data_IF_138858482576
#
_entry.id   IF_138858482576
#
_cell.length_a   1.000
_cell.length_b   1.000
_cell.length_c   1.000
_cell.angle_alpha   90.00
_cell.angle_beta   90.00
_cell.angle_gamma   90.00
#
_symmetry.space_group_name_H-M   'P 1'
#
loop_
_entity.id
_entity.type
_entity.pdbx_description
1 polymer ?
#
# COMPACT_ATOMS: atom_id res chain seq x y z
N UNK A 1 0.07 -0.65 -10.68
CA UNK A 1 -1.31 -0.51 -10.24
C UNK A 1 -0.81 0.19 -8.78
N UNK A 2 -0.58 0.13 -8.08
CA UNK A 2 0.07 0.94 -6.51
C UNK A 2 0.38 2.36 -6.48
N UNK A 3 0.83 2.76 -7.70
CA UNK A 3 1.55 4.17 -7.91
C UNK A 3 0.43 4.92 -7.84
N UNK A 4 -0.56 4.88 -8.66
CA UNK A 4 -1.38 6.14 -9.14
C UNK A 4 -2.59 5.78 -7.65
N UNK A 5 -2.58 5.53 -7.07
CA UNK A 5 -3.35 5.74 -5.67
C UNK A 5 -2.11 6.19 -4.38
N UNK A 6 -0.84 6.95 -4.55
CA UNK A 6 0.09 7.26 -3.62
C UNK A 6 -0.82 9.07 -3.42
N UNK A 7 -0.52 9.32 -1.82
CA UNK A 7 -0.81 10.55 -1.77
C UNK A 7 -0.31 11.68 -2.71
N UNK A 8 1.16 11.64 -2.87
CA UNK A 8 1.32 12.66 -3.60
C UNK A 8 1.35 12.57 -5.45
N UNK A 9 0.02 11.74 -5.71
CA UNK A 9 -0.49 11.94 -7.06
C UNK A 9 -1.71 12.31 -7.17
N UNK A 10 -2.59 12.72 -5.97
CA UNK A 10 -3.85 12.57 -6.05
C UNK A 10 -3.96 14.35 -5.73
N UNK A 11 -4.58 14.83 -6.74
CA UNK A 11 -4.73 16.48 -6.34
C UNK A 11 -5.55 16.48 -5.22
N UNK A 12 -5.48 17.40 -4.17
CA UNK A 12 -6.09 18.01 -2.96
C UNK A 12 -5.88 16.94 -1.39
N UNK A 13 -4.90 16.25 -1.95
CA UNK A 13 -4.82 15.54 -0.67
C UNK A 13 -4.08 16.30 0.67
N UNK A 14 -3.23 18.17 0.29
CA UNK A 14 -2.11 18.44 1.46
C UNK A 14 -0.84 17.09 1.29
N UNK A 15 -0.53 17.44 2.96
CA UNK A 15 0.19 16.93 2.79
C UNK A 15 -0.04 15.32 4.09
N UNK A 16 -1.17 14.84 3.96
CA UNK A 16 -1.88 14.00 4.70
C UNK A 16 -1.51 12.76 4.46
N UNK A 17 -1.04 11.99 5.60
CA UNK A 17 -0.12 10.96 5.85
C UNK A 17 -1.63 10.04 5.53
N UNK A 18 -2.41 9.96 6.10
CA UNK A 18 -3.83 8.98 5.76
C UNK A 18 -3.81 8.25 7.26
N UNK A 19 -3.18 8.16 7.98
CA UNK A 19 -3.00 7.30 9.22
C UNK A 19 -3.80 7.52 10.28
N UNK A 20 -5.11 8.05 9.87
CA UNK A 20 -5.66 8.51 11.03
C UNK A 20 -6.74 7.43 11.46
N UNK A 21 -6.68 6.34 10.31
CA UNK A 21 -7.96 4.94 10.75
C UNK A 21 -6.92 4.07 11.19
N UNK A 22 -5.27 4.05 10.78
CA UNK A 22 -4.60 3.12 11.87
C UNK A 22 -3.99 3.80 13.22
N UNK A 23 -4.06 4.91 13.62
CA UNK A 23 -4.30 5.64 14.74
C UNK A 23 -4.90 5.36 15.67
N UNK A 24 -6.32 5.04 15.29
CA UNK A 24 -7.79 5.13 16.05
C UNK A 24 -7.87 3.83 15.97
N UNK A 25 -7.73 3.00 15.48
CA UNK A 25 -7.49 1.55 15.78
C UNK A 25 -6.31 0.85 16.51
N UNK A 26 -5.02 1.42 16.39
CA UNK A 26 -4.07 1.31 17.48
C UNK A 26 -4.16 1.61 19.04
N UNK A 27 -4.96 2.82 18.92
CA UNK A 27 -5.44 3.20 20.34
C UNK A 27 -6.30 2.56 20.96
N UNK A 28 -7.30 2.03 19.85
CA UNK A 28 -8.70 1.22 20.48
C UNK A 28 -7.77 -0.03 21.10
N UNK A 29 -6.84 -0.71 20.92
CA UNK A 29 -5.92 -1.80 21.51
C UNK A 29 -5.99 -1.52 23.01
N UNK A 30 -6.08 0.00 23.73
CA UNK A 30 -6.10 0.29 24.87
C UNK A 30 -7.19 -0.23 25.70
N UNK A 31 -7.81 -0.92 25.31
CA UNK A 31 -9.46 -1.02 25.38
C UNK A 31 -9.47 -2.51 26.01
N UNK A 32 -8.48 -3.28 25.56
CA UNK A 32 -8.26 -4.54 25.45
C UNK A 32 -8.41 -5.17 26.92
N UNK A 33 -7.25 -4.85 27.95
CA UNK A 33 -7.49 -5.42 29.10
C UNK A 33 -8.76 -5.11 30.00
N UNK A 34 -9.50 -4.03 29.78
CA UNK A 34 -10.82 -3.87 30.27
C UNK A 34 -11.73 -4.30 30.12
N UNK A 35 -11.99 -4.40 28.50
CA UNK A 35 -13.44 -5.58 27.87
C UNK A 35 -13.10 -7.44 28.04
N UNK A 36 -11.74 -7.42 28.21
CA UNK A 36 -11.51 -9.12 27.84
C UNK A 36 -12.49 -9.50 28.93
N UNK A 37 -12.83 -9.46 29.83
CA UNK A 37 -13.78 -9.98 31.18
C UNK A 37 -14.61 -9.14 31.41
N UNK A 38 -15.04 -8.19 31.01
CA UNK A 38 -16.36 -7.57 31.02
C UNK A 38 -17.69 -8.27 30.07
N UNK A 39 -18.84 -8.08 30.58
CA UNK A 39 -20.06 -8.60 30.07
C UNK A 39 -20.32 -7.76 28.93
N UNK A 40 -21.19 -8.27 27.91
CA UNK A 40 -21.53 -7.36 26.71
C UNK A 40 -21.60 -6.16 26.81
N UNK A 41 -22.79 -5.81 27.78
CA UNK A 41 -23.37 -4.80 27.68
C UNK A 41 -22.07 -3.83 28.18
N UNK A 42 -21.32 -3.93 28.76
CA UNK A 42 -20.15 -2.87 29.53
C UNK A 42 -19.09 -3.11 28.68
N UNK A 43 -18.89 -3.87 27.62
CA UNK A 43 -17.54 -3.66 26.63
C UNK A 43 -18.80 -2.82 25.97
N UNK A 44 -19.32 -2.70 25.27
CA UNK A 44 -20.41 -1.80 24.63
C UNK A 44 -20.41 -0.27 24.55
N UNK A 45 -20.40 -0.23 26.17
CA UNK A 45 -20.55 0.97 26.79
C UNK A 45 -19.10 1.63 26.99
N UNK A 46 -18.10 0.75 27.30
CA UNK A 46 -16.43 1.26 26.99
C UNK A 46 -15.89 1.78 26.06
N UNK A 47 -16.69 0.89 24.76
CA UNK A 47 -15.86 0.68 23.29
C UNK A 47 -16.40 2.35 23.10
N UNK A 48 -17.99 2.69 23.36
CA UNK A 48 -18.55 4.11 23.28
C UNK A 48 -18.23 4.80 23.39
N UNK A 49 -18.13 4.79 24.71
CA UNK A 49 -17.03 5.84 25.25
C UNK A 49 -15.87 6.21 24.86
N UNK A 50 -14.83 5.21 24.86
CA UNK A 50 -13.51 5.59 24.14
C UNK A 50 -13.55 6.38 22.52
N UNK A 51 -14.43 6.13 22.05
CA UNK A 51 -14.62 6.77 20.67
C UNK A 51 -15.51 8.66 21.16
N UNK A 52 -15.93 8.53 21.67
CA UNK A 52 -16.81 9.74 22.45
C UNK A 52 -15.33 10.56 23.09
N UNK A 53 -14.30 10.13 24.14
CA UNK A 53 -13.05 10.72 24.57
C UNK A 53 -12.72 11.44 23.27
N UNK A 54 -12.37 10.15 22.51
CA UNK A 54 -11.33 10.43 21.52
C UNK A 54 -11.87 11.56 20.44
N UNK A 55 -13.02 11.78 19.92
CA UNK A 55 -13.64 12.73 19.23
C UNK A 55 -13.14 14.28 19.97
N UNK A 56 -13.93 13.93 21.26
CA UNK A 56 -13.29 15.39 22.19
C UNK A 56 -11.86 15.39 22.17
N UNK A 57 -11.30 15.01 22.10
CA UNK A 57 -10.00 15.21 22.27
C UNK A 57 -9.41 16.09 20.99
N UNK A 58 -9.80 14.84 19.40
CA UNK A 58 -9.45 15.35 18.81
C UNK A 58 -9.98 17.38 17.94
N UNK A 59 -11.59 17.36 18.94
CA UNK A 59 -11.72 18.84 18.88
C UNK A 59 -10.84 19.75 20.19
N UNK A 60 -10.35 19.40 20.42
CA UNK A 60 -9.62 19.79 21.51
C UNK A 60 -8.58 20.30 20.77
N UNK A 61 -7.54 19.34 19.74
CA UNK A 61 -6.53 19.69 19.41
C UNK A 61 -6.49 20.48 18.00
N UNK A 62 -7.78 20.59 17.43
CA UNK A 62 -8.11 21.25 16.09
C UNK A 62 -7.15 22.32 16.13
N UNK A 63 -6.58 23.06 16.65
CA UNK A 63 -6.15 24.05 16.89
C UNK A 63 -4.65 23.94 16.58
N UNK A 64 -4.16 23.20 17.42
CA UNK A 64 -2.71 22.46 17.49
C UNK A 64 -2.54 21.92 16.00
N UNK A 65 -3.41 21.27 15.47
CA UNK A 65 -3.21 20.11 14.47
C UNK A 65 -3.07 21.29 13.04
N UNK A 66 -4.31 22.31 13.07
CA UNK A 66 -4.20 23.43 12.12
C UNK A 66 -2.58 24.21 11.91
N UNK A 67 -2.46 24.61 13.14
CA UNK A 67 -1.13 25.29 13.32
C UNK A 67 0.50 24.37 12.87
N UNK A 68 0.16 23.72 13.82
CA UNK A 68 1.52 22.35 13.37
C UNK A 68 1.55 22.42 12.01
N UNK A 69 0.34 21.72 11.20
CA UNK A 69 0.34 21.47 9.37
C UNK A 69 1.13 22.41 9.36
N UNK A 70 0.25 24.20 9.34
CA UNK A 70 0.64 25.56 8.32
C UNK A 70 2.15 25.28 8.62
N UNK A 71 3.18 25.21 9.80
CA UNK A 71 4.20 25.60 10.14
C UNK A 71 5.13 24.63 9.14
N UNK A 72 4.61 22.80 9.14
CA UNK A 72 5.33 21.95 8.52
C UNK A 72 5.17 22.20 7.27
N UNK A 73 4.16 22.66 6.49
CA UNK A 73 3.65 23.25 5.07
C UNK A 73 4.77 23.94 4.63
N UNK A 74 5.06 25.45 5.11
CA UNK A 74 5.89 26.62 5.51
C UNK A 74 7.50 26.01 5.54
N UNK A 75 7.56 25.27 6.67
CA UNK A 75 8.91 25.00 6.58
C UNK A 75 9.59 24.01 5.01
N UNK A 76 8.58 23.45 5.46
CA UNK A 76 9.12 22.64 3.85
C UNK A 76 9.00 23.45 2.79
N UNK A 77 8.15 24.31 2.39
CA UNK A 77 8.38 24.88 1.27
C UNK A 77 9.52 25.72 0.98
N UNK A 78 10.13 26.30 2.17
CA UNK A 78 11.20 27.21 2.79
C UNK A 78 12.35 25.99 2.22
N UNK A 79 12.19 25.08 2.58
CA UNK A 79 13.86 24.45 2.80
C UNK A 79 13.83 23.47 1.36
N UNK A 80 12.65 23.22 0.55
CA UNK A 80 12.97 21.94 -0.54
C UNK A 80 12.40 23.10 -1.74
N UNK A 81 12.31 24.22 -1.57
CA UNK A 81 12.30 24.92 -2.83
C UNK A 81 13.38 25.19 -3.35
N UNK A 82 14.67 25.69 -2.81
CA UNK A 82 15.93 26.06 -3.30
C UNK A 82 16.65 24.47 -3.86
N UNK A 83 16.00 23.70 -2.97
CA UNK A 83 16.26 21.97 -3.80
C UNK A 83 16.29 21.71 -5.01
N UNK A 84 14.98 21.94 -5.13
CA UNK A 84 14.40 21.66 -6.01
C UNK A 84 14.76 22.59 -7.41
N UNK A 85 15.12 23.49 -7.30
CA UNK A 85 15.21 24.86 -8.28
C UNK A 85 17.02 24.18 -8.42
N UNK A 86 17.79 24.22 -7.68
CA UNK A 86 18.91 23.64 -7.45
C UNK A 86 19.20 21.97 -8.59
N UNK A 87 18.06 21.07 -8.23
CA UNK A 87 18.26 20.13 -8.63
C UNK A 87 17.55 20.28 -10.08
N UNK A 88 16.87 20.93 -10.82
CA UNK A 88 16.30 21.54 -12.20
C UNK A 88 17.68 21.91 -12.65
N UNK A 89 17.97 22.39 -11.97
CA UNK A 89 19.40 23.99 -13.12
C UNK A 89 20.10 22.33 -13.66
N UNK A 90 20.56 21.37 -12.43
CA UNK A 90 21.28 20.61 -12.75
C UNK A 90 21.46 19.70 -13.58
N UNK A 91 19.92 19.47 -14.13
CA UNK A 91 19.67 18.54 -14.54
C UNK A 91 19.34 18.60 -16.10
N UNK A 92 18.84 20.08 -16.14
CA UNK A 92 18.34 20.63 -17.25
C UNK A 92 17.32 20.32 -17.74
N UNK A 93 16.76 20.38 -16.97
CA UNK A 93 15.15 20.24 -16.79
C UNK A 93 14.10 21.10 -16.15
N UNK A 94 12.86 21.78 -17.02
CA UNK A 94 11.89 22.48 -16.53
C UNK A 94 10.65 21.85 -15.81
N UNK A 95 9.83 22.77 -15.10
CA UNK A 95 8.46 22.09 -14.89
C UNK A 95 7.48 21.83 -15.88
N UNK A 96 7.70 22.18 -17.03
CA UNK A 96 6.88 21.62 -18.45
C UNK A 96 7.60 20.20 -18.14
N UNK A 97 8.86 19.79 -18.51
CA UNK A 97 9.35 18.45 -18.66
C UNK A 97 8.60 17.87 -17.15
N UNK A 98 8.66 18.25 -15.85
CA UNK A 98 8.02 17.21 -14.73
C UNK A 98 6.93 17.20 -14.83
N UNK A 99 6.08 17.91 -15.66
CA UNK A 99 4.26 17.43 -16.17
C UNK A 99 4.27 16.58 -16.72
N UNK A 100 5.31 16.67 -17.93
CA UNK A 100 5.20 15.56 -18.99
C UNK A 100 5.62 14.05 -18.70
N UNK A 101 6.85 14.16 -17.63
CA UNK A 101 7.76 12.89 -17.28
C UNK A 101 6.71 12.66 -16.18
N UNK A 102 5.58 13.00 -15.82
CA UNK A 102 4.28 12.67 -14.61
C UNK A 102 3.33 12.11 -15.16
N UNK A 103 3.05 12.39 -16.86
CA UNK A 103 1.97 11.68 -17.59
C UNK A 103 2.20 10.75 -18.24
N UNK A 104 3.96 10.75 -18.93
CA UNK A 104 4.33 9.19 -19.10
C UNK A 104 4.79 8.35 -18.49
N UNK A 105 4.94 8.47 -16.97
CA UNK A 105 5.02 7.69 -15.94
C UNK A 105 3.54 7.28 -15.47
N UNK A 106 2.15 7.90 -15.73
CA UNK A 106 1.21 7.32 -15.44
C UNK A 106 0.69 6.63 -16.57
N UNK A 107 0.71 6.73 -17.92
CA UNK A 107 0.44 6.34 -19.28
C UNK A 107 1.15 4.81 -18.88
N UNK A 108 2.96 4.51 -18.96
CA UNK A 108 3.02 3.85 -18.67
C UNK A 108 2.65 2.92 -17.75
N UNK A 109 2.36 3.37 -16.26
CA UNK A 109 2.13 2.45 -15.24
C UNK A 109 0.60 2.07 -15.56
N UNK A 110 -0.32 2.74 -16.05
CA UNK A 110 -2.07 2.16 -16.28
C UNK A 110 -1.56 0.94 -17.86
N UNK A 111 -0.37 1.05 -18.68
CA UNK A 111 -0.56 0.13 -19.37
C UNK A 111 0.17 -1.25 -19.21
N UNK A 112 0.61 -1.25 -17.70
CA UNK A 112 1.65 -2.40 -17.20
C UNK A 112 0.80 -3.06 -16.80
N UNK A 113 0.67 -4.60 -17.55
CA UNK A 113 -0.26 -5.51 -17.20
C UNK A 113 -1.38 -5.98 -17.86
N UNK A 114 -1.98 -4.85 -18.68
CA UNK A 114 -3.06 -4.92 -19.53
C UNK A 114 -2.15 -5.96 -20.96
N UNK A 115 -2.98 -7.13 -20.82
CA UNK A 115 -2.50 -8.23 -21.49
C UNK A 115 -3.56 -8.16 -22.77
N UNK A 116 -3.63 -8.25 -23.88
CA UNK A 116 -4.90 -7.87 -24.68
C UNK A 116 -6.10 -9.67 -23.89
N UNK A 117 -7.18 -9.22 -24.13
CA UNK A 117 -8.31 -10.18 -23.59
C UNK A 117 -8.04 -11.51 -24.91
N UNK A 118 -7.90 -11.20 -26.11
CA UNK A 118 -7.32 -12.05 -26.94
C UNK A 118 -6.06 -13.14 -27.25
N UNK A 119 -4.94 -12.66 -26.54
CA UNK A 119 -4.26 -13.47 -25.73
C UNK A 119 -4.37 -14.20 -24.66
N UNK A 120 -4.89 -13.45 -23.75
CA UNK A 120 -5.56 -14.45 -22.60
C UNK A 120 -6.52 -15.48 -22.94
N UNK A 121 -7.29 -15.47 -24.14
CA UNK A 121 -8.34 -16.95 -24.14
C UNK A 121 -7.60 -17.56 -24.87
N UNK A 122 -6.71 -17.07 -25.99
CA UNK A 122 -5.46 -18.03 -26.49
C UNK A 122 -4.68 -18.86 -25.78
N UNK A 123 -3.87 -18.21 -25.27
CA UNK A 123 -3.03 -19.00 -23.68
C UNK A 123 -3.56 -19.69 -23.25
N UNK A 124 -5.38 -19.67 -22.74
CA UNK A 124 -5.79 -20.33 -21.69
C UNK A 124 -6.10 -21.83 -22.59
N UNK A 125 -7.06 -21.71 -23.80
CA UNK A 125 -6.88 -22.48 -25.08
C UNK A 125 -5.83 -23.41 -25.31
N UNK A 126 -4.94 -22.99 -25.21
CA UNK A 126 -3.55 -23.51 -25.52
C UNK A 126 -2.75 -24.36 -24.38
N UNK A 127 -3.03 -23.92 -22.94
CA UNK A 127 -2.67 -24.45 -21.86
C UNK A 127 -3.84 -25.29 -21.45
N UNK A 128 -4.97 -25.28 -22.05
CA UNK A 128 -5.99 -26.60 -21.85
C UNK A 128 -5.59 -27.45 -23.19
N UNK A 129 -5.09 -27.31 -23.86
CA UNK A 129 -4.74 -28.47 -25.29
C UNK A 129 -3.59 -29.22 -24.40
N UNK A 130 -2.30 -28.59 -23.93
CA UNK A 130 -1.25 -29.18 -23.35
C UNK A 130 -2.09 -30.07 -21.80
N UNK A 131 -2.67 -29.63 -21.27
CA UNK A 131 -3.43 -30.59 -19.91
C UNK A 131 -4.25 -31.68 -20.90
N UNK A 132 -4.84 -31.48 -21.74
CA UNK A 132 -5.51 -32.75 -22.14
C UNK A 132 -4.43 -33.66 -23.02
N UNK A 133 -3.51 -32.95 -23.35
CA UNK A 133 -2.85 -33.81 -23.88
C UNK A 133 -1.65 -34.85 -23.02
N UNK A 134 -1.34 -34.27 -21.56
CA UNK A 134 -1.02 -34.54 -20.71
C UNK A 134 -1.88 -35.75 -20.21
N UNK A 135 -2.98 -35.51 -19.54
CA UNK A 135 -3.98 -36.07 -19.08
C UNK A 135 -4.21 -37.49 -20.03
N UNK A 136 -4.06 -37.15 -21.87
CA UNK A 136 -4.33 -38.81 -22.59
C UNK A 136 -2.80 -39.31 -22.54
N UNK A 137 -2.26 -38.89 -22.41
CA UNK A 137 -0.69 -39.57 -22.72
C UNK A 137 -0.66 -40.77 -21.08
N UNK A 138 -0.74 -39.91 -19.93
CA UNK A 138 -1.16 -40.25 -18.65
C UNK A 138 -2.67 -41.60 -18.54
N UNK A 139 -3.64 -41.10 -19.06
CA UNK A 139 -4.47 -42.05 -19.06
C UNK A 139 -4.21 -43.37 -20.10
N UNK A 140 -3.29 -43.46 -21.39
CA UNK A 140 -2.85 -44.13 -22.26
C UNK A 140 -1.77 -45.59 -21.09
N UNK A 141 -0.92 -44.40 -20.50
CA UNK A 141 -0.18 -45.39 -19.44
C UNK A 141 -0.96 -46.12 -18.28
N UNK A 142 -1.95 -45.70 -18.05
CA UNK A 142 -2.40 -46.06 -16.70
C UNK A 142 -3.58 -47.56 -17.10
N UNK A 143 -4.38 -46.95 -18.45
CA UNK A 143 -4.81 -48.55 -19.03
C UNK A 143 -3.73 -49.14 -19.69
N UNK A 144 -2.55 -49.02 -19.92
CA UNK A 144 -1.61 -50.04 -20.06
C UNK A 144 -0.91 -50.77 -18.77
N UNK A 145 -0.50 -50.34 -17.48
CA UNK A 145 -0.80 -50.63 -16.43
C UNK A 145 -2.12 -51.52 -16.25
N UNK A 146 -3.21 -51.03 -16.26
CA UNK A 146 -4.35 -51.86 -15.65
C UNK A 146 -4.19 -53.17 -16.36
N UNK A 147 -4.38 -53.15 -17.98
CA UNK A 147 -4.37 -54.31 -19.03
C UNK A 147 -3.17 -55.13 -18.28
N UNK A 148 -2.02 -54.67 -18.04
CA UNK A 148 -0.74 -55.92 -17.76
C UNK A 148 -1.10 -56.30 -16.36
N UNK A 149 -1.95 -55.64 -15.30
CA UNK A 149 -2.11 -56.36 -13.98
C UNK A 149 -3.79 -57.34 -13.75
N UNK A 150 -4.39 -56.89 -14.97
CA UNK A 150 -5.40 -57.54 -15.08
C UNK A 150 -5.27 -59.17 -16.56
N UNK A 151 -4.17 -59.11 -16.89
CA UNK A 151 -4.11 -60.52 -17.78
C UNK A 151 -2.80 -60.52 -17.72
N UNK A 152 -2.42 -61.30 -16.62
CA UNK A 152 -1.42 -62.40 -16.66
C UNK A 152 -2.03 -63.67 -17.77
N UNK A 153 -0.82 -63.98 -18.40
CA UNK A 153 -0.96 -65.67 -19.22
C UNK A 153 -1.72 -66.31 -17.96
N UNK A 154 -2.53 -66.86 -18.33
CA UNK A 154 -3.31 -67.98 -17.49
C UNK A 154 -2.13 -69.32 -17.05
N UNK A 155 -1.30 -68.99 -16.70
CA UNK A 155 -0.47 -70.43 -16.73
C UNK A 155 -0.34 -70.85 -15.23
N UNK A 156 -1.70 -72.19 -15.23
CA UNK A 156 -1.40 -72.67 -14.00
C UNK A 156 0.04 -72.80 -13.22
N UNK A 157 0.28 -71.92 -12.02
CA UNK A 157 0.89 -72.12 -10.92
C UNK A 157 0.78 -73.22 -10.15
N UNK A 158 1.87 -73.92 -9.78
CA UNK A 158 1.54 -74.67 -8.13
C UNK A 158 1.18 -74.13 -7.27
N UNK A 159 1.05 -75.19 -6.58
CA UNK A 159 0.17 -74.06 -5.21
C UNK A 159 1.50 -73.83 -4.57
N UNK A 160 1.55 -72.60 -3.69
CA UNK A 160 3.01 -72.51 -3.02
C UNK A 160 2.15 -72.12 -1.95
N UNK A 161 2.74 -72.38 -0.30
CA UNK A 161 2.29 -73.06 0.89
C UNK A 161 3.11 -72.12 0.99
N UNK A 162 2.56 -70.44 1.34
CA UNK A 162 2.59 -69.27 1.84
C UNK A 162 1.60 -68.33 1.82
N UNK A 163 1.72 -67.11 2.79
CA UNK A 163 0.35 -66.03 2.99
C UNK A 163 0.48 -65.46 1.22
N UNK A 164 -0.78 -65.78 0.21
CA UNK A 164 -0.98 -65.24 -0.65
C UNK A 164 -2.11 -63.68 -0.62
N UNK A 165 -0.76 -63.01 -0.65
CA UNK A 165 -1.33 -61.57 -0.13
C UNK A 165 -2.35 -60.64 -1.28
N UNK A 166 -3.57 -61.28 -1.40
CA UNK A 166 -4.74 -61.04 -2.25
C UNK A 166 -5.09 -59.89 -1.58
N UNK A 167 -5.29 -59.40 -0.81
CA UNK A 167 -5.47 -58.27 -0.43
C UNK A 167 -4.92 -56.89 -0.98
N UNK A 168 -3.42 -56.77 -0.93
CA UNK A 168 -2.22 -56.25 -1.49
C UNK A 168 -2.59 -56.06 -3.31
N UNK A 169 -2.45 -57.31 -3.79
CA UNK A 169 -2.93 -57.43 -5.25
C UNK A 169 -4.28 -57.10 -5.79
N UNK A 170 -5.14 -56.80 -4.54
CA UNK A 170 -6.83 -56.18 -5.06
C UNK A 170 -6.66 -54.73 -5.17
N UNK A 171 -5.99 -54.19 -3.54
CA UNK A 171 -5.27 -52.95 -2.86
C UNK A 171 -4.86 -52.29 -4.63
N UNK A 172 -3.89 -53.06 -4.60
CA UNK A 172 -3.06 -52.21 -6.42
C UNK A 172 -4.12 -52.40 -7.61
N UNK A 173 -4.99 -53.31 -8.04
CA UNK A 173 -5.53 -52.90 -8.38
C UNK A 173 -6.95 -51.99 -8.69
N UNK A 174 -7.30 -51.96 -7.54
CA UNK A 174 -8.68 -50.67 -7.03
C UNK A 174 -7.55 -49.41 -7.33
N UNK A 175 -6.54 -49.35 -6.91
CA UNK A 175 -5.54 -48.15 -7.09
C UNK A 175 -5.56 -47.54 -8.65
N UNK A 176 -5.46 -48.31 -9.56
CA UNK A 176 -4.83 -47.95 -10.85
C UNK A 176 -6.95 -48.04 -11.14
N UNK A 177 -7.48 -48.44 -11.32
CA UNK A 177 -9.09 -48.61 -11.48
C UNK A 177 -9.43 -47.07 -11.12
N UNK A 178 -9.11 -46.64 -9.75
CA UNK A 178 -9.83 -45.34 -9.66
C UNK A 178 -8.88 -43.95 -10.30
N UNK A 179 -7.63 -44.52 -10.34
CA UNK A 179 -6.73 -43.46 -11.15
C UNK A 179 -6.57 -43.15 -12.46
N UNK A 180 -7.34 -44.36 -13.23
CA UNK A 180 -8.21 -44.82 -14.84
C UNK A 180 -9.28 -43.63 -14.45
N UNK A 181 -10.51 -43.78 -13.61
CA UNK A 181 -12.00 -43.23 -13.71
C UNK A 181 -11.74 -41.51 -13.21
N UNK A 182 -10.57 -41.23 -12.27
CA UNK A 182 -10.14 -40.18 -12.50
C UNK A 182 -9.77 -39.25 -13.65
N UNK A 183 -8.99 -39.85 -14.42
CA UNK A 183 -8.09 -39.58 -15.55
C UNK A 183 -9.21 -39.08 -16.84
N UNK A 184 -10.35 -40.26 -16.65
CA UNK A 184 -11.34 -40.66 -17.59
C UNK A 184 -12.19 -38.72 -17.36
N UNK A 185 -12.55 -38.83 -16.08
CA UNK A 185 -13.43 -37.81 -15.72
C UNK A 185 -12.72 -36.33 -16.13
N UNK A 186 -11.66 -36.50 -15.83
CA UNK A 186 -10.40 -35.07 -15.66
C UNK A 186 -11.06 -35.08 -17.40
N UNK A 187 -10.18 -35.89 -18.10
CA UNK A 187 -10.29 -36.09 -19.79
C UNK A 187 -11.68 -35.29 -20.42
N UNK A 188 -12.85 -36.00 -19.84
CA UNK A 188 -14.25 -35.25 -20.35
C UNK A 188 -14.40 -33.41 -19.82
N UNK A 189 -14.42 -33.26 -18.60
CA UNK A 189 -14.28 -32.17 -18.40
C UNK A 189 -13.04 -31.09 -18.91
N UNK A 190 -12.17 -31.27 -19.61
CA UNK A 190 -10.97 -30.75 -20.82
C UNK A 190 -11.42 -30.18 -22.09
N UNK A 191 -12.06 -32.03 -22.48
CA UNK A 191 -12.54 -31.67 -23.29
C UNK A 191 -13.78 -30.40 -23.96
N UNK A 192 -14.37 -30.90 -22.62
CA UNK A 192 -15.60 -29.70 -22.85
C UNK A 192 -15.10 -28.12 -23.03
N UNK A 193 -14.31 -27.98 -21.79
CA UNK A 193 -13.95 -26.50 -21.86
C UNK A 193 -12.68 -26.21 -22.94
N UNK A 194 -12.11 -27.44 -23.38
CA UNK A 194 -11.58 -27.03 -25.06
C UNK A 194 -12.61 -26.73 -25.97
N UNK A 195 -13.47 -27.38 -26.02
CA UNK A 195 -14.53 -27.03 -26.90
C UNK A 195 -15.46 -25.76 -26.86
N UNK A 196 -15.59 -25.17 -25.77
CA UNK A 196 -15.94 -24.07 -25.75
C UNK A 196 -15.25 -23.11 -25.59
N UNK A 197 -13.69 -23.42 -25.62
CA UNK A 197 -13.02 -22.46 -25.86
C UNK A 197 -12.83 -21.99 -27.43
N UNK A 198 -13.08 -23.12 -28.32
CA UNK A 198 -12.83 -23.01 -29.62
C UNK A 198 -14.22 -22.60 -30.04
N UNK A 199 -15.08 -22.82 -29.80
CA UNK A 199 -16.90 -22.12 -29.94
C UNK A 199 -16.32 -20.46 -30.13
N UNK A 200 -15.77 -20.01 -28.65
CA UNK A 200 -15.48 -18.99 -28.40
C UNK A 200 -14.62 -17.45 -29.03
N UNK A 201 -13.49 -18.92 -29.68
CA UNK A 201 -12.43 -18.05 -30.34
C UNK A 201 -12.58 -18.54 -31.83
N UNK A 202 -14.26 -19.03 -32.45
CA UNK A 202 -13.73 -19.26 -33.96
C UNK A 202 -13.48 -20.34 -34.26
N UNK A 203 -12.79 -21.14 -33.69
CA UNK A 203 -11.43 -22.13 -34.58
C UNK A 203 -12.19 -23.56 -34.96
N UNK A 204 -12.40 -23.82 -36.20
CA UNK A 204 -12.85 -24.91 -36.76
C UNK A 204 -12.06 -25.85 -36.46
N UNK A 205 -11.13 -26.55 -36.32
CA UNK A 205 -10.21 -27.15 -36.08
C UNK A 205 -8.52 -27.57 -35.20
N UNK A 206 -9.50 -28.35 -33.98
CA UNK A 206 -8.81 -28.90 -32.59
C UNK A 206 -7.09 -28.00 -33.39
N UNK A 207 -6.41 -27.20 -32.83
CA UNK A 207 -5.00 -26.96 -33.12
C UNK A 207 -3.92 -27.75 -32.38
N UNK A 208 -3.30 -28.53 -33.40
CA UNK A 208 -1.72 -29.36 -33.49
C UNK A 208 -0.57 -29.00 -32.99
N UNK A 209 0.40 -29.78 -32.07
CA UNK A 209 1.52 -28.93 -32.00
C UNK A 209 2.12 -28.39 -33.02
N UNK A 210 1.98 -28.63 -34.44
CA UNK A 210 2.77 -28.99 -35.52
C UNK A 210 2.24 -27.02 -36.13
N UNK A 211 0.96 -26.82 -35.55
CA UNK A 211 0.25 -25.54 -36.11
C UNK A 211 1.08 -24.19 -35.96
N UNK A 212 1.16 -23.24 -37.14
CA UNK A 212 1.84 -22.14 -36.97
C UNK A 212 1.59 -21.45 -35.59
N UNK A 213 0.02 -21.22 -35.45
CA UNK A 213 -0.67 -20.73 -34.82
C UNK A 213 -0.31 -21.26 -32.90
N UNK A 214 -0.54 -22.30 -32.69
CA UNK A 214 0.00 -23.24 -31.80
C UNK A 214 1.57 -22.83 -31.25
N UNK A 215 2.08 -22.93 -32.57
CA UNK A 215 3.90 -22.65 -32.02
C UNK A 215 3.38 -20.96 -32.00
N UNK A 216 3.58 -20.45 -32.34
CA UNK A 216 2.97 -18.86 -31.93
C UNK A 216 3.00 -18.61 -30.41
N UNK A 217 1.59 -19.07 -29.79
CA UNK A 217 1.37 -18.91 -28.61
C UNK A 217 1.87 -19.49 -27.85
N UNK A 218 1.93 -20.76 -28.00
CA UNK A 218 3.34 -21.37 -27.36
C UNK A 218 4.58 -21.19 -27.07
N UNK A 219 5.26 -20.56 -27.90
CA UNK A 219 6.51 -19.28 -27.88
C UNK A 219 6.07 -18.15 -26.66
N UNK A 220 5.19 -17.48 -27.17
CA UNK A 220 4.26 -16.46 -26.35
C UNK A 220 4.19 -17.28 -24.82
N UNK A 221 3.87 -17.73 -24.38
CA UNK A 221 3.65 -18.47 -22.92
C UNK A 221 4.83 -19.08 -22.37
N UNK A 222 6.09 -19.32 -23.01
CA UNK A 222 7.15 -19.24 -22.68
C UNK A 222 7.83 -17.91 -22.60
N UNK A 223 7.41 -17.07 -23.20
CA UNK A 223 8.43 -15.90 -22.96
C UNK A 223 7.64 -15.14 -21.99
N UNK A 224 5.77 -15.19 -21.70
CA UNK A 224 5.31 -14.99 -20.55
C UNK A 224 5.96 -15.32 -18.88
N UNK A 225 5.88 -16.75 -18.65
CA UNK A 225 6.53 -17.85 -18.07
C UNK A 225 7.92 -16.71 -17.41
N UNK A 226 8.96 -16.91 -18.24
CA UNK A 226 10.06 -15.90 -18.25
C UNK A 226 9.84 -14.36 -17.46
N UNK A 227 9.63 -13.64 -18.30
CA UNK A 227 9.04 -12.40 -17.93
C UNK A 227 8.29 -11.96 -16.51
N UNK A 228 7.61 -12.96 -15.97
CA UNK A 228 6.48 -13.54 -14.80
C UNK A 228 7.56 -13.70 -13.92
N UNK A 229 8.29 -14.77 -14.18
CA UNK A 229 9.21 -14.99 -13.70
C UNK A 229 10.51 -14.38 -12.95
N UNK A 230 11.13 -13.28 -13.85
CA UNK A 230 11.86 -12.35 -13.67
C UNK A 230 11.09 -11.33 -13.05
N UNK A 231 9.72 -10.79 -13.17
CA UNK A 231 9.13 -9.53 -12.55
C UNK A 231 9.14 -9.96 -10.65
N UNK A 232 8.89 -11.05 -10.70
CA UNK A 232 8.89 -11.70 -9.12
C UNK A 232 10.36 -11.84 -8.61
N UNK A 233 11.02 -12.24 -9.66
CA UNK A 233 12.27 -12.53 -8.70
C UNK A 233 13.05 -10.63 -8.31
N UNK A 234 13.15 -9.65 -9.31
CA UNK A 234 13.11 -8.68 -9.25
C UNK A 234 12.62 -7.85 -7.86
N UNK A 235 11.15 -7.61 -8.33
CA UNK A 235 10.34 -7.56 -6.87
C UNK A 235 11.12 -8.14 -5.78
N UNK A 236 11.36 -9.62 -5.29
CA UNK A 236 11.95 -9.64 -4.39
C UNK A 236 13.03 -9.18 -3.81
N UNK A 237 14.08 -9.10 -4.93
CA UNK A 237 15.86 -8.28 -4.88
C UNK A 237 15.74 -7.27 -4.09
N UNK A 238 14.78 -6.38 -4.76
CA UNK A 238 14.16 -5.16 -4.13
C UNK A 238 13.92 -4.71 -3.00
N UNK A 239 13.26 -5.57 -2.86
CA UNK A 239 12.23 -5.56 -1.35
C UNK A 239 13.37 -5.95 -0.12
N UNK A 240 14.47 -7.06 -0.40
CA UNK A 240 15.42 -7.50 0.25
C UNK A 240 16.49 -6.03 0.17
N UNK A 241 17.01 -5.65 -0.70
CA UNK A 241 18.10 -4.22 -0.47
C UNK A 241 17.77 -3.06 0.39
N UNK A 242 16.24 -2.89 -0.10
CA UNK A 242 15.62 -1.66 0.76
C UNK A 242 15.43 -1.99 2.39
N UNK A 243 15.25 -3.41 2.96
CA UNK A 243 15.87 -4.26 4.30
C UNK A 243 17.09 -4.28 4.70
N UNK A 244 18.47 -4.40 3.86
CA UNK A 244 18.89 -4.27 4.30
C UNK A 244 20.00 -2.89 4.26
N UNK A 245 19.56 -2.07 3.61
CA UNK A 245 19.59 -0.40 3.69
C UNK A 245 19.00 -0.08 5.24
N UNK A 246 17.83 -0.50 5.59
CA UNK A 246 16.63 0.00 6.92
C UNK A 246 17.96 -0.54 7.63
N UNK A 247 18.85 -2.04 7.66
CA UNK A 247 19.26 -2.47 8.81
C UNK A 247 20.70 -1.47 8.82
N UNK A 248 21.07 -0.89 8.51
CA UNK A 248 22.71 -0.28 7.62
C UNK A 248 22.08 0.99 8.70
N UNK A 249 21.33 1.63 8.64
CA UNK A 249 20.35 3.35 9.24
C UNK A 249 20.65 2.88 10.81
N UNK A 250 21.71 3.63 11.46
CA UNK A 250 22.38 3.73 12.75
C UNK A 250 21.33 3.92 13.96
N UNK A 251 20.37 3.45 13.38
CA UNK A 251 19.23 3.71 15.43
C UNK A 251 18.03 2.86 15.58
N UNK A 252 18.26 1.58 15.27
CA UNK A 252 17.33 0.65 14.90
C UNK A 252 17.39 -0.11 16.63
N UNK A 253 16.14 0.01 17.21
CA UNK A 253 16.03 -0.70 18.36
C UNK A 253 16.33 -2.16 18.23
N UNK A 254 16.29 -2.91 19.51
CA UNK A 254 17.24 -4.32 19.26
C UNK A 254 15.68 -5.32 18.65
N UNK A 255 14.69 -4.84 19.24
CA UNK A 255 13.27 -6.05 18.62
C UNK A 255 12.93 -6.08 17.34
N UNK A 256 13.42 -4.55 16.85
CA UNK A 256 13.16 -4.30 15.29
C UNK A 256 14.21 -5.11 14.16
N UNK A 257 15.55 -5.11 15.04
CA UNK A 257 16.61 -5.51 14.16
C UNK A 257 16.73 -7.00 14.27
N UNK A 258 15.94 -7.69 15.30
CA UNK A 258 15.26 -8.78 14.97
C UNK A 258 14.40 -9.37 14.00
N UNK A 259 13.48 -8.61 14.11
CA UNK A 259 12.51 -8.70 13.07
C UNK A 259 12.82 -8.39 11.95
N UNK A 260 13.73 -8.02 11.20
CA UNK A 260 14.57 -7.52 10.30
C UNK A 260 15.45 -8.77 9.72
N UNK A 261 16.16 -9.09 10.95
CA UNK A 261 16.94 -10.30 10.28
C UNK A 261 15.92 -11.59 10.16
N UNK A 262 15.05 -12.34 11.31
CA UNK A 262 14.06 -13.21 10.66
C UNK A 262 13.27 -12.90 9.40
N UNK A 263 13.01 -11.85 8.94
CA UNK A 263 12.26 -11.46 7.47
C UNK A 263 13.77 -11.79 6.76
N UNK A 264 14.45 -11.04 6.92
CA UNK A 264 16.07 -11.54 5.76
C UNK A 264 15.92 -12.72 5.67
N UNK A 265 16.07 -13.95 6.03
CA UNK A 265 15.97 -14.95 6.18
C UNK A 265 15.13 -15.71 5.27
N UNK A 266 13.98 -15.08 5.93
CA UNK A 266 12.98 -15.70 4.92
C UNK A 266 12.70 -15.21 3.42
N UNK A 267 13.37 -14.31 2.85
CA UNK A 267 13.26 -13.49 1.96
C UNK A 267 14.54 -14.30 1.01
N UNK A 268 15.49 -14.71 1.83
CA UNK A 268 16.94 -15.05 1.28
C UNK A 268 15.70 -16.42 0.73
N UNK A 269 15.26 -17.19 1.39
CA UNK A 269 14.69 -18.45 0.76
C UNK A 269 13.63 -18.55 -0.62
N UNK A 270 12.75 -17.09 -0.21
CA UNK A 270 11.95 -16.79 -1.35
C UNK A 270 12.64 -16.57 -2.56
N UNK A 271 13.94 -16.14 -2.53
CA UNK A 271 14.73 -15.07 -3.61
C UNK A 271 15.04 -16.83 -4.47
N UNK A 272 15.93 -17.87 -3.63
CA UNK A 272 16.48 -18.65 -4.00
C UNK A 272 15.58 -19.52 -4.63
N UNK A 273 13.84 -19.81 -4.42
CA UNK A 273 12.96 -20.38 -4.67
C UNK A 273 12.91 -19.86 -5.77
N UNK A 274 13.11 -18.33 -6.32
CA UNK A 274 12.88 -17.13 -7.23
C UNK A 274 13.59 -17.79 -8.38
N UNK A 275 14.57 -17.71 -7.64
CA UNK A 275 16.09 -18.29 -9.03
C UNK A 275 15.71 -19.49 -9.67
N UNK A 276 15.28 -20.31 -8.61
CA UNK A 276 14.84 -21.53 -9.49
C UNK A 276 13.87 -21.76 -10.55
N UNK A 277 12.97 -20.68 -9.97
CA UNK A 277 11.46 -20.16 -11.50
C UNK A 277 12.01 -20.26 -12.14
N UNK A 278 12.88 -18.74 -11.95
CA UNK A 278 13.35 -18.01 -13.23
C UNK A 278 14.58 -18.72 -13.93
N UNK A 279 15.07 -19.29 -13.86
CA UNK A 279 16.46 -20.50 -14.22
C UNK A 279 15.63 -21.71 -15.10
N UNK A 280 14.53 -22.03 -14.69
CA UNK A 280 13.87 -23.05 -15.21
C UNK A 280 13.26 -22.36 -16.22
N UNK A 281 12.87 -21.03 -16.40
CA UNK A 281 11.72 -20.44 -17.45
C UNK A 281 12.77 -19.90 -18.99
N UNK A 282 13.62 -19.56 -18.12
CA UNK A 282 15.21 -19.28 -18.30
C UNK A 282 15.68 -20.45 -19.80
N UNK A 283 15.53 -21.29 -19.13
CA UNK A 283 15.63 -22.64 -20.05
C UNK A 283 14.69 -23.09 -21.08
N UNK A 284 13.89 -22.84 -20.97
CA UNK A 284 12.36 -23.08 -21.85
C UNK A 284 11.73 -22.08 -22.80
N UNK A 285 13.07 -20.96 -22.97
CA UNK A 285 13.25 -19.85 -24.06
C UNK A 285 14.05 -20.85 -25.02
N UNK A 286 13.81 -20.38 -26.91
CA UNK A 286 14.51 -20.65 -27.87
C UNK A 286 14.63 -19.25 -28.51
N UNK A 287 16.13 -18.75 -27.89
CA UNK A 287 17.08 -18.77 -27.48
C UNK A 287 17.02 -19.34 -25.66
N UNK A 288 17.84 -19.95 -25.22
CA UNK A 288 17.74 -20.01 -23.86
C UNK A 288 18.97 -19.04 -23.26
N UNK A 289 17.58 -18.13 -22.33
CA UNK A 289 18.32 -17.20 -21.29
C UNK A 289 19.60 -18.24 -20.56
N UNK A 290 20.49 -16.61 -19.78
CA UNK A 290 21.87 -17.08 -19.26
C UNK A 290 20.55 -17.09 -17.74
N UNK A 291 21.60 -18.56 -17.21
CA UNK A 291 21.46 -18.88 -15.57
C UNK A 291 21.86 -17.63 -14.53
N UNK A 292 20.87 -17.64 -13.45
CA UNK A 292 21.69 -17.14 -12.52
C UNK A 292 21.57 -17.57 -11.54
N UNK A 293 22.83 -17.27 -10.54
CA UNK A 293 23.36 -18.22 -9.33
C UNK A 293 22.97 -17.06 -8.06
N UNK A 294 22.48 -17.61 -6.80
CA UNK A 294 22.35 -17.12 -5.75
C UNK A 294 23.71 -16.59 -5.55
N UNK A 295 24.76 -16.72 -5.86
CA UNK A 295 25.99 -15.97 -5.41
C UNK A 295 26.05 -14.32 -6.03
N UNK A 296 25.80 -14.51 -7.27
CA UNK A 296 25.76 -13.32 -7.58
C UNK A 296 25.02 -11.98 -7.41
N UNK A 297 23.34 -12.74 -6.56
CA UNK A 297 22.50 -12.14 -6.12
C UNK A 297 22.55 -11.47 -4.65
N UNK A 298 23.33 -12.86 -3.88
CA UNK A 298 23.72 -11.96 -2.76
C UNK A 298 24.87 -10.75 -2.52
N UNK A 299 25.65 -10.74 -3.53
CA UNK A 299 26.72 -9.77 -3.67
C UNK A 299 26.32 -8.56 -4.31
N UNK A 300 25.00 -8.33 -4.23
CA UNK A 300 24.53 -7.05 -4.88
C UNK A 300 24.72 -5.90 -3.51
N UNK A 301 24.79 -5.18 -3.76
CA UNK A 301 24.94 -4.51 -2.55
C UNK A 301 24.03 -2.93 -2.94
N UNK A 302 23.92 -2.95 -4.09
CA UNK A 302 22.99 -1.26 -4.81
C UNK A 302 22.27 -2.07 -6.00
N UNK A 303 21.65 -1.46 -6.10
CA UNK A 303 20.07 -1.72 -7.32
C UNK A 303 20.66 -1.09 -8.63
N UNK A 304 21.46 -0.61 -8.84
CA UNK A 304 22.35 -0.55 -9.96
C UNK A 304 23.02 -1.34 -10.39
N UNK A 305 23.77 -2.38 -9.50
CA UNK A 305 24.21 -3.75 -9.72
C UNK A 305 23.81 -4.99 -10.86
N UNK A 306 21.90 -4.76 -10.28
CA UNK A 306 21.48 -5.66 -10.74
C UNK A 306 21.11 -5.56 -11.94
N UNK A 307 22.13 -6.21 -12.87
CA UNK A 307 22.14 -5.80 -14.63
C UNK A 307 20.85 -6.37 -14.84
N UNK A 308 20.26 -7.64 -14.10
CA UNK A 308 19.15 -8.43 -14.76
C UNK A 308 17.51 -7.66 -15.03
N UNK A 309 18.02 -6.62 -14.52
CA UNK A 309 16.75 -5.75 -14.73
C UNK A 309 16.24 -4.86 -15.98
N UNK A 310 17.62 -5.39 -16.98
CA UNK A 310 17.94 -4.49 -18.08
C UNK A 310 17.33 -5.39 -19.17
N UNK A 311 16.47 -6.42 -18.88
CA UNK A 311 16.51 -7.42 -20.31
C UNK A 311 14.46 -7.18 -19.92
N UNK A 312 14.43 -6.94 -19.28
CA UNK A 312 12.35 -7.30 -19.12
C UNK A 312 11.51 -5.96 -19.57
N UNK A 313 11.66 -4.88 -20.09
CA UNK A 313 10.97 -4.16 -19.83
C UNK A 313 11.48 -3.34 -21.21
N UNK A 314 11.89 -3.20 -22.19
CA UNK A 314 11.96 -1.78 -23.36
C UNK A 314 12.19 -0.51 -22.45
N UNK A 315 13.03 -0.07 -22.69
CA UNK A 315 14.18 0.87 -22.34
C UNK A 315 13.18 2.18 -21.61
N UNK A 316 12.58 1.76 -20.21
CA UNK A 316 12.20 2.89 -19.25
C UNK A 316 13.47 3.17 -18.90
N UNK A 317 15.00 2.62 -18.63
CA UNK A 317 15.92 3.43 -18.20
C UNK A 317 16.57 4.67 -18.91
N UNK A 318 16.08 4.39 -20.41
CA UNK A 318 16.36 5.57 -21.50
C UNK A 318 15.08 6.82 -21.01
N UNK A 319 14.04 6.23 -20.71
CA UNK A 319 12.97 7.56 -20.41
C UNK A 319 13.83 8.27 -19.16
N UNK A 320 14.10 9.54 -19.62
CA UNK A 320 13.90 10.25 -18.43
C UNK A 320 13.69 10.78 -17.12
N UNK A 321 12.46 10.67 -17.50
CA UNK A 321 11.76 9.86 -16.03
C UNK A 321 11.98 8.91 -15.36
N UNK A 322 12.52 8.08 -15.63
CA UNK A 322 13.08 6.80 -14.96
C UNK A 322 14.61 6.93 -14.32
N UNK A 323 15.38 8.05 -14.73
CA UNK A 323 16.57 8.42 -13.67
C UNK A 323 16.42 8.68 -12.36
N UNK A 324 17.11 8.41 -11.60
CA UNK A 324 16.92 8.40 -10.04
C UNK A 324 16.88 9.84 -9.42
N UNK A 325 17.85 10.60 -9.80
CA UNK A 325 17.82 11.87 -9.77
C UNK A 325 16.28 12.90 -10.45
N UNK A 326 15.67 12.43 -11.50
CA UNK A 326 14.61 13.30 -12.18
C UNK A 326 13.30 12.32 -10.99
N UNK A 327 13.43 11.10 -10.54
CA UNK A 327 12.37 10.70 -9.88
C UNK A 327 12.33 11.04 -8.46
N UNK A 328 13.46 11.52 -7.86
CA UNK A 328 13.83 12.41 -6.49
C UNK A 328 13.00 13.82 -6.78
N UNK A 329 13.67 14.05 -7.68
CA UNK A 329 13.18 16.00 -8.04
C UNK A 329 11.45 15.60 -8.60
N UNK A 330 10.66 14.82 -9.41
CA UNK A 330 9.76 14.26 -9.96
C UNK A 330 8.86 14.37 -7.97
N UNK A 331 9.18 13.71 -7.02
CA UNK A 331 8.55 13.30 -6.00
C UNK A 331 8.90 14.51 -5.23
N UNK A 332 9.86 15.22 -5.20
CA UNK A 332 10.17 16.64 -4.26
C UNK A 332 9.15 17.86 -4.66
N UNK A 333 9.17 17.63 -6.06
CA UNK A 333 8.08 18.79 -6.92
C UNK A 333 6.66 18.29 -6.84
N UNK A 334 6.38 17.28 -6.43
CA UNK A 334 5.05 16.55 -6.33
C UNK A 334 4.51 17.10 -4.58
N UNK A 335 5.38 16.70 -3.85
CA UNK A 335 5.48 17.06 -2.45
C UNK A 335 5.72 18.75 -2.09
N UNK A 336 6.37 19.20 -2.87
CA UNK A 336 5.92 21.21 -2.78
C UNK A 336 4.51 21.08 -3.43
N UNK A 337 3.85 20.74 -4.07
CA UNK A 337 2.31 21.03 -4.63
C UNK A 337 1.69 20.51 -3.94
N UNK A 338 1.63 19.74 -2.91
CA UNK A 338 0.84 18.92 -1.78
C UNK A 338 1.06 19.83 -0.47
N UNK A 339 2.16 20.62 -0.64
CA UNK A 339 2.32 21.73 0.60
C UNK A 339 1.97 22.83 0.34
N UNK A 340 1.58 23.41 -1.17
CA UNK A 340 0.74 24.46 -1.23
C UNK A 340 -0.77 24.30 -1.17
N UNK A 341 -1.27 23.02 -1.66
CA UNK A 341 -2.48 22.86 -1.09
C UNK A 341 -3.14 22.28 0.27
N UNK A 342 -1.57 22.30 0.96
CA UNK A 342 -1.73 22.21 2.42
C UNK A 342 -1.97 23.29 3.21
N UNK A 343 -1.21 24.77 2.53
CA UNK A 343 -1.34 25.99 3.46
C UNK A 343 -2.92 26.56 2.66
N UNK A 344 -3.43 26.12 1.34
CA UNK A 344 -5.08 26.68 1.53
C UNK A 344 -5.99 25.69 2.32
N UNK A 345 -5.83 24.62 2.25
CA UNK A 345 -6.58 24.31 2.71
C UNK A 345 -6.55 24.73 4.11
N UNK A 346 -5.36 24.28 5.17
CA UNK A 346 -5.39 25.20 6.26
C UNK A 346 -6.14 26.70 6.67
N UNK A 347 -5.94 27.84 5.91
CA UNK A 347 -7.19 28.57 5.63
C UNK A 347 -8.31 28.59 5.52
N UNK A 348 -8.56 27.85 4.66
CA UNK A 348 -10.25 27.51 4.55
C UNK A 348 -10.84 27.03 5.90
N UNK A 349 -10.02 26.19 6.19
CA UNK A 349 -10.17 25.09 7.94
C UNK A 349 -10.08 26.00 8.74
N UNK A 350 -9.54 26.91 9.00
CA UNK A 350 -8.85 27.89 10.30
C UNK A 350 -10.37 28.77 9.91
N UNK A 351 -10.25 29.33 8.91
CA UNK A 351 -11.95 30.43 9.14
C UNK A 351 -12.96 29.61 9.43
N UNK A 352 -13.12 28.41 8.79
CA UNK A 352 -14.30 27.27 9.06
C UNK A 352 -14.17 27.22 10.41
N UNK A 353 -13.36 26.68 11.04
CA UNK A 353 -13.46 26.77 13.13
C UNK A 353 -13.29 27.49 13.52
N UNK A 354 -12.91 29.10 12.98
CA UNK A 354 -13.41 30.04 14.00
C UNK A 354 -14.71 30.41 13.70
N UNK A 355 -15.09 30.83 12.43
CA UNK A 355 -17.10 30.87 12.33
C UNK A 355 -17.79 29.76 13.16
N UNK A 356 -17.35 28.36 12.94
CA UNK A 356 -17.97 27.52 13.88
C UNK A 356 -18.28 27.78 15.34
N UNK A 357 -16.94 28.02 15.74
CA UNK A 357 -16.89 28.83 17.22
C UNK A 357 -17.47 29.34 17.29
N UNK A 358 -17.71 31.07 15.94
CA UNK A 358 -18.69 32.08 17.01
C UNK A 358 -19.88 31.84 16.90
N UNK A 359 -20.64 31.16 15.88
CA UNK A 359 -21.99 30.90 15.58
C UNK A 359 -22.16 29.87 16.93
N UNK A 360 -21.87 28.86 17.25
CA UNK A 360 -22.08 27.86 18.27
C UNK A 360 -21.99 28.76 19.93
N UNK A 361 -20.96 29.80 19.68
CA UNK A 361 -21.34 30.56 21.09
C UNK A 361 -22.44 31.08 20.69
N UNK A 362 -23.05 31.99 19.77
CA UNK A 362 -24.48 31.95 19.62
C UNK A 362 -25.14 31.53 19.62
N UNK A 363 -25.10 30.44 19.40
CA UNK A 363 -26.17 29.31 19.62
C UNK A 363 -26.59 28.91 21.32
N UNK A 364 -25.52 29.06 21.88
CA UNK A 364 -25.58 28.54 23.54
C UNK A 364 -25.84 29.80 24.01
N UNK A 365 -25.88 30.98 23.75
CA UNK A 365 -26.56 31.94 24.25
C UNK A 365 -28.18 32.21 24.45
N UNK A 366 -28.23 32.40 23.04
CA UNK A 366 -30.01 32.18 22.64
C UNK A 366 -30.77 30.84 23.25
N UNK A 367 -30.04 30.00 23.51
CA UNK A 367 -30.59 28.31 23.77
C UNK A 367 -30.43 28.71 25.40
N UNK A 368 -29.66 28.89 25.99
CA UNK A 368 -29.85 29.24 26.75
C UNK A 368 -30.62 30.30 27.84
N UNK A 369 -30.54 31.58 26.94
CA UNK A 369 -31.82 32.63 27.84
C UNK A 369 -33.22 32.50 27.36
N UNK A 370 -33.19 31.53 26.25
CA UNK A 370 -34.45 30.68 26.14
C UNK A 370 -34.84 29.60 27.48
N UNK A 371 -34.05 28.68 28.02
CA UNK A 371 -34.35 28.51 28.79
C UNK A 371 -34.53 28.33 30.32
N UNK A 372 -34.08 29.83 30.51
CA UNK A 372 -33.53 30.59 31.74
C UNK A 372 -35.14 31.02 31.59
N UNK A 373 -35.64 31.42 30.44
CA UNK A 373 -37.00 32.33 30.44
C UNK A 373 -38.06 31.56 30.65
N UNK A 374 -37.82 30.07 30.17
CA UNK A 374 -39.27 29.01 30.61
C UNK A 374 -38.99 28.53 31.97
N UNK A 375 -37.79 28.68 32.40
CA UNK A 375 -37.18 28.00 33.99
C UNK A 375 -36.95 26.47 33.14
N UNK A 376 -36.61 25.69 32.58
CA UNK A 376 -36.59 24.66 31.90
C UNK A 376 -35.57 23.69 32.71
N UNK A 377 -36.12 22.56 33.25
CA UNK A 377 -35.17 21.82 33.96
C UNK A 377 -33.91 21.44 33.36
N UNK A 378 -33.63 21.25 32.51
CA UNK A 378 -32.52 20.94 31.46
C UNK A 378 -31.92 21.85 31.53
N UNK A 379 -31.77 23.36 31.89
CA UNK A 379 -31.21 24.57 31.86
C UNK A 379 -29.93 24.27 32.41
N UNK A 380 -29.28 23.55 33.80
CA UNK A 380 -28.48 23.31 34.22
C UNK A 380 -27.40 21.98 33.84
N UNK A 381 -28.05 21.17 32.87
CA UNK A 381 -27.06 20.69 32.30
C UNK A 381 -26.64 20.93 31.06
N UNK A 382 -27.33 21.84 30.51
CA UNK A 382 -27.07 22.96 28.66
C UNK A 382 -26.05 23.39 29.54
N UNK A 383 -26.45 24.42 30.57
CA UNK A 383 -25.00 25.38 31.35
C UNK A 383 -23.94 24.70 31.31
N UNK A 384 -23.99 23.34 32.06
CA UNK A 384 -22.47 22.86 32.10
C UNK A 384 -21.67 22.19 30.57
N UNK A 385 -22.43 22.22 29.75
CA UNK A 385 -21.84 21.44 28.56
C UNK A 385 -21.74 22.66 27.71
N UNK A 386 -22.24 23.76 28.20
CA UNK A 386 -21.89 24.98 27.28
C UNK A 386 -20.76 24.91 27.62
N UNK A 387 -20.53 25.63 29.03
CA UNK A 387 -19.09 26.07 29.48
C UNK A 387 -17.99 25.00 29.47
N UNK A 388 -18.01 23.58 29.31
CA UNK A 388 -17.43 23.00 29.22
C UNK A 388 -16.74 23.03 27.30
N UNK A 389 -17.68 23.52 26.76
CA UNK A 389 -17.22 23.82 25.40
C UNK A 389 -16.78 24.97 24.87
N UNK A 390 -17.33 25.97 25.49
CA UNK A 390 -16.71 26.92 25.29
C UNK A 390 -14.93 27.23 26.03
N UNK A 391 -14.67 26.47 26.72
CA UNK A 391 -13.07 26.26 27.32
C UNK A 391 -12.75 25.13 26.39
N UNK A 392 -12.91 24.33 25.44
CA UNK A 392 -12.70 23.62 24.26
C UNK A 392 -12.03 25.10 23.20
N UNK A 393 -13.05 25.79 23.49
CA UNK A 393 -13.06 26.81 22.04
C UNK A 393 -12.16 28.15 21.91
N UNK A 394 -11.90 27.88 23.60
CA UNK A 394 -11.11 28.96 24.12
C UNK A 394 -9.57 28.35 23.95
N UNK A 395 -9.33 27.04 23.77
CA UNK A 395 -8.27 26.40 23.67
C UNK A 395 -7.54 26.73 22.26
N UNK A 396 -8.73 26.42 21.08
CA UNK A 396 -8.70 26.13 19.71
C UNK A 396 -8.64 27.72 19.17
N UNK A 397 -9.03 28.40 20.28
CA UNK A 397 -8.97 30.41 19.54
C UNK A 397 -7.41 30.53 19.95
N UNK A 398 -6.82 30.16 21.04
CA UNK A 398 -5.44 30.34 21.29
C UNK A 398 -4.92 29.95 20.19
N UNK A 399 -4.87 28.90 19.90
CA UNK A 399 -3.98 28.15 18.92
C UNK A 399 -4.34 28.71 17.13
N UNK A 400 -4.91 28.99 16.96
CA UNK A 400 -5.70 29.78 15.53
C UNK A 400 -4.84 31.32 15.62
N UNK A 401 -5.08 32.08 16.75
CA UNK A 401 -4.54 33.21 17.39
C UNK A 401 -2.89 32.68 17.22
N UNK A 402 -2.49 31.92 17.33
CA UNK A 402 -0.75 31.83 17.24
C UNK A 402 -0.73 31.21 15.21
N UNK A 403 -1.21 31.18 14.98
CA UNK A 403 -1.59 30.00 13.60
C UNK A 403 -1.52 31.58 12.54
N UNK A 404 -2.30 32.62 12.65
CA UNK A 404 -2.25 34.01 12.52
C UNK A 404 -1.28 35.11 12.35
N UNK A 405 -0.69 34.56 13.85
CA UNK A 405 0.79 35.38 14.12
C UNK A 405 2.48 34.81 13.89
N UNK A 406 2.09 33.83 12.64
CA UNK A 406 3.10 33.18 11.46
C UNK A 406 3.52 34.07 11.38
N UNK A 407 5.06 34.00 10.90
CA UNK A 407 5.55 34.93 9.81
C UNK A 407 5.41 33.84 8.31
N UNK A 408 4.59 34.65 7.39
CA UNK A 408 4.12 34.45 6.02
C UNK A 408 2.58 33.79 6.06
N UNK A 409 2.19 33.80 7.14
CA UNK A 409 0.78 33.79 6.90
C UNK A 409 -0.17 34.45 5.66
N UNK A 410 -0.66 34.10 5.19
CA UNK A 410 -1.16 34.89 3.81
C UNK A 410 -3.15 34.46 4.12
N UNK A 411 -3.77 34.17 5.39
CA UNK A 411 -5.12 34.16 4.98
C UNK A 411 -5.88 35.41 5.40
N UNK A 412 -7.20 34.87 5.26
CA UNK A 412 -8.10 35.91 5.83
C UNK A 412 -8.11 35.26 7.50
N UNK A 413 -7.66 36.55 8.34
CA UNK A 413 -7.95 36.04 10.29
C UNK A 413 -9.22 36.59 10.61
N UNK A 414 -10.57 36.65 9.50
CA UNK A 414 -11.74 36.75 10.10
C UNK A 414 -12.27 35.96 10.15
N UNK A 415 -13.87 35.85 10.80
CA UNK A 415 -14.83 34.38 10.63
C UNK A 415 -15.47 34.64 9.00
N UNK A 416 -15.81 33.97 8.62
CA UNK A 416 -16.87 34.14 7.60
C UNK A 416 -18.29 33.64 7.66
N UNK A 417 -19.05 33.37 6.71
CA UNK A 417 -20.55 33.30 7.10
C UNK A 417 -20.78 31.96 6.73
N UNK A 418 -21.81 31.07 7.48
CA UNK A 418 -22.47 29.91 6.90
C UNK A 418 -23.56 30.32 6.01
N UNK A 419 -23.40 28.99 4.87
CA UNK A 419 -24.22 28.86 3.78
C UNK A 419 -25.65 28.56 4.42
N UNK A 420 -26.50 29.43 4.22
CA UNK A 420 -27.96 28.63 4.78
C UNK A 420 -28.74 29.10 6.59
N UNK A 421 -27.75 29.96 6.72
CA UNK A 421 -28.25 30.69 7.90
C UNK A 421 -28.71 32.25 7.97
N UNK A 422 -29.46 32.88 8.20
CA UNK A 422 -29.59 34.17 8.38
C UNK A 422 -28.73 34.81 8.37
N UNK A 423 -28.03 36.11 7.69
CA UNK A 423 -26.59 36.88 8.35
C UNK A 423 -27.47 37.41 9.66
N UNK A 424 -26.66 37.19 10.72
CA UNK A 424 -26.77 37.92 11.86
C UNK A 424 -25.67 38.95 11.41
N UNK A 425 -26.04 40.45 11.99
CA UNK A 425 -25.15 41.42 11.82
C UNK A 425 -24.24 41.18 12.91
N UNK A 426 -22.73 41.73 11.96
CA UNK A 426 -21.33 41.85 12.39
C UNK A 426 -21.77 42.78 13.58
N UNK A 427 -21.70 42.29 14.91
CA UNK A 427 -21.07 42.78 15.86
C UNK A 427 -19.98 42.06 16.87
N UNK A 428 -19.00 43.14 16.95
CA UNK A 428 -17.92 42.85 17.82
C UNK A 428 -16.94 41.68 17.57
N UNK A 429 -15.56 41.98 17.35
CA UNK A 429 -14.21 40.93 17.20
C UNK A 429 -14.84 40.35 18.97
N UNK A 430 -14.53 38.83 19.20
CA UNK A 430 -14.22 38.44 19.98
C UNK A 430 -13.04 38.38 20.74
N UNK A 431 -13.60 39.61 22.01
CA UNK A 431 -12.58 39.86 22.96
C UNK A 431 -12.43 38.89 23.69
N UNK A 432 -11.03 38.18 23.66
CA UNK A 432 -10.56 36.88 24.60
C UNK A 432 -10.63 37.57 25.68
N UNK A 433 -11.70 37.82 26.58
CA UNK A 433 -11.88 37.59 28.14
C UNK A 433 -10.72 37.31 28.91
N UNK A 434 -10.36 38.04 30.18
CA UNK A 434 -9.18 37.51 30.75
C UNK A 434 -9.09 35.96 31.40
N UNK A 435 -8.81 35.19 30.62
CA UNK A 435 -8.30 34.12 31.56
C UNK A 435 -7.26 34.12 32.88
N UNK A 436 -7.24 34.82 34.14
CA UNK A 436 -6.65 35.24 34.88
C UNK A 436 -6.84 34.72 36.04
N UNK A 437 -8.09 33.66 35.94
CA UNK A 437 -8.75 32.88 37.38
C UNK A 437 -8.59 31.66 37.51
N UNK A 438 -7.73 30.78 36.50
CA UNK A 438 -7.18 29.57 36.23
C UNK A 438 -5.66 29.88 36.27
N UNK A 439 -5.10 30.08 37.29
CA UNK A 439 -3.40 29.61 38.11
C UNK A 439 -3.96 28.94 39.50
N UNK A 440 -4.32 27.97 39.29
CA UNK A 440 -4.21 26.87 40.20
C UNK A 440 -4.76 25.87 39.85
N UNK A 441 -4.10 24.78 39.18
CA UNK A 441 -4.34 23.13 38.89
C UNK A 441 -2.35 23.23 38.30
N UNK A 442 -1.73 22.64 39.03
CA UNK A 442 -0.35 22.49 38.69
C UNK A 442 0.26 22.42 37.98
N UNK A 443 1.16 22.77 37.73
CA UNK A 443 2.50 22.17 36.87
C UNK A 443 2.48 20.85 37.56
N UNK A 444 2.16 19.91 36.73
CA UNK A 444 2.82 18.27 37.15
C UNK A 444 3.21 18.67 35.65
N UNK A 445 4.82 18.46 35.97
CA UNK A 445 5.99 17.90 34.85
C UNK A 445 4.94 16.00 34.59
N UNK A 446 4.01 15.86 33.52
CA UNK A 446 3.85 14.84 32.85
C UNK A 446 5.77 14.54 31.99
N UNK A 447 6.19 14.49 32.75
CA UNK A 447 7.54 13.29 32.09
C UNK A 447 6.84 11.94 32.27
N UNK A 448 5.98 11.61 30.90
CA UNK A 448 5.54 10.01 30.90
C UNK A 448 5.02 10.76 29.68
N UNK A 449 5.66 10.84 28.91
CA UNK A 449 5.53 10.81 27.19
C UNK A 449 6.59 9.36 27.01
N UNK A 450 5.68 8.12 26.85
CA UNK A 450 6.52 7.43 26.37
C UNK A 450 6.86 7.56 24.96
N UNK A 451 8.14 7.70 24.81
CA UNK A 451 9.05 8.20 23.42
C UNK A 451 8.63 6.70 22.85
N UNK A 452 7.77 6.72 22.16
CA UNK A 452 7.76 6.13 20.57
C UNK A 452 8.57 6.95 19.52
N UNK A 453 9.97 6.58 19.70
CA UNK A 453 10.73 7.25 18.41
C UNK A 453 9.35 7.22 17.16
N UNK A 454 9.46 8.21 16.69
CA UNK A 454 8.69 8.78 15.27
C UNK A 454 10.69 9.10 14.84
N UNK A 455 11.81 8.40 15.00
CA UNK A 455 12.86 8.83 13.86
C UNK A 455 11.71 8.89 12.67
N UNK A 456 11.20 9.26 11.99
CA UNK A 456 10.71 9.33 10.51
C UNK A 456 10.72 10.29 9.53
N UNK A 457 11.05 11.98 10.42
CA UNK A 457 11.27 12.97 9.73
C UNK A 457 12.24 13.95 9.89
N UNK A 458 13.64 13.51 10.20
CA UNK A 458 15.09 14.05 10.23
C UNK A 458 15.44 13.50 9.08
N UNK A 459 14.98 12.12 8.49
CA UNK A 459 16.01 11.16 7.44
C UNK A 459 15.74 12.08 5.90
N UNK A 460 14.90 13.44 5.66
CA UNK A 460 14.97 14.09 3.83
C UNK A 460 16.33 14.95 3.50
N UNK A 461 16.91 15.31 5.08
CA UNK A 461 17.97 16.29 4.96
C UNK A 461 19.02 15.59 4.68
N UNK A 462 19.14 14.27 5.52
CA UNK A 462 20.57 13.73 5.64
C UNK A 462 20.44 12.46 4.50
N UNK A 463 19.27 12.34 3.50
CA UNK A 463 19.36 11.68 2.17
C UNK A 463 19.95 12.26 0.78
N UNK A 464 19.87 13.98 1.21
CA UNK A 464 19.97 14.66 0.43
C UNK A 464 21.54 15.76 0.64
N UNK A 465 21.95 15.11 1.54
CA UNK A 465 23.51 15.77 1.67
C UNK A 465 24.43 14.45 1.52
N UNK A 466 24.05 13.32 1.75
CA UNK A 466 24.65 12.10 1.17
C UNK A 466 24.43 11.75 -0.30
N UNK A 467 23.61 11.99 -0.56
CA UNK A 467 23.44 12.20 -2.29
C UNK A 467 24.36 13.43 -2.89
N UNK A 468 24.14 14.11 -2.40
CA UNK A 468 24.56 15.88 -2.80
C UNK A 468 26.45 15.27 -2.76
N UNK A 469 27.08 14.72 -1.85
CA UNK A 469 28.16 14.14 -1.48
C UNK A 469 28.90 13.07 -2.55
N UNK A 470 28.04 12.40 -2.74
CA UNK A 470 28.12 11.39 -3.49
C UNK A 470 28.38 11.52 -5.21
N UNK A 471 27.39 12.63 -5.55
CA UNK A 471 26.90 13.11 -6.56
C UNK A 471 28.37 14.08 -6.72
N UNK A 472 28.94 14.69 -6.05
CA UNK A 472 29.88 15.77 -6.16
C UNK A 472 31.43 14.33 -6.11
N UNK A 473 31.02 13.05 -5.72
CA UNK A 473 32.61 12.69 -5.38
C UNK A 473 32.58 11.50 -7.16
N UNK A 474 31.62 11.60 -7.50
CA UNK A 474 31.28 10.60 -8.74
C UNK A 474 32.46 11.86 -10.12
N UNK A 475 32.93 12.97 -10.07
CA UNK A 475 33.91 13.86 -10.79
C UNK A 475 35.22 13.53 -10.28
N UNK A 476 35.73 12.42 -10.48
CA UNK A 476 37.40 12.28 -10.13
C UNK A 476 37.82 10.57 -11.00
#
# INVERSE_FOLDING_TARGET
MWVQYHINYIEGMGLEDLETMERIFSHSNQLAPVIRYATAYRRRVLIDLLFQQWDTDKYLNLGKMLYDNYRQALAFIREQTPIIAGAKASLEITDDDLKRFAQEERAYLGSLGRETAEDLHQIAYVEKLQELRAVNAQLARTNRQFLAVSAPAISFMPPHSGPTDYDAETSKTRKIETDRRYLDERRKALSLEVADLEVHLGIASQWQPSDAQYMRVSKYIATRTYQRALAHLQRLVVHRLFELHKMNLAQTGYRMRRHIAKNMQTRSRAIRNAINTYNNAAAALDPPRPKLEWETISHYNFLEEFSLLNETRADIREKPWAQPAVRETLRLSRRLARAHEEIEQVHIEARRVLTHIRDEHKLFDAVLASLARTQDPIHGVVFEYATRRRSANAHILKSLKKLHQVPGFSGDPTPGTRVGLAPVADDELMEVENATELEAFAEVDGEDIEHINDEEDDDVQEEISLLAEFVGNLSI
#
